data_IF_687493604639
#
_entry.id   IF_687493604639
#
_cell.length_a   1.000
_cell.length_b   1.000
_cell.length_c   1.000
_cell.angle_alpha   90.00
_cell.angle_beta   90.00
_cell.angle_gamma   90.00
#
_symmetry.space_group_name_H-M   'P 1'
#
loop_
_entity.id
_entity.type
_entity.pdbx_description
1 polymer ?
#
# COMPACT_ATOMS: atom_id res chain seq x y z
N UNK A 1 -29.95 -20.28 -10.68
CA UNK A 1 -31.22 -20.45 -10.06
C UNK A 1 -32.04 -19.09 -9.38
N UNK A 2 -33.12 -18.67 -9.79
CA UNK A 2 -33.61 -17.57 -9.18
C UNK A 2 -34.16 -17.83 -7.45
N UNK A 3 -34.11 -17.01 -6.67
CA UNK A 3 -34.51 -17.51 -5.44
C UNK A 3 -36.05 -17.90 -5.24
N UNK A 4 -37.26 -16.84 -6.12
CA UNK A 4 -38.36 -17.31 -6.39
C UNK A 4 -38.46 -18.75 -5.98
N UNK A 5 -37.68 -19.62 -7.17
CA UNK A 5 -37.84 -21.22 -8.08
C UNK A 5 -37.51 -21.86 -6.44
N UNK A 6 -36.49 -21.46 -5.55
CA UNK A 6 -35.86 -22.03 -4.37
C UNK A 6 -36.88 -22.22 -3.55
N UNK A 7 -37.37 -20.90 -3.28
CA UNK A 7 -38.69 -21.05 -2.04
C UNK A 7 -39.71 -21.90 -2.95
N UNK A 8 -40.33 -21.27 -3.74
CA UNK A 8 -41.28 -22.30 -4.08
C UNK A 8 -40.89 -24.13 -3.95
N UNK A 9 -39.90 -24.36 -3.88
CA UNK A 9 -39.71 -26.16 -3.62
C UNK A 9 -39.64 -26.10 -2.23
N UNK A 10 -39.26 -24.92 -1.10
CA UNK A 10 -39.29 -25.36 0.19
C UNK A 10 -41.04 -24.90 0.66
N UNK A 11 -41.94 -25.12 -0.48
CA UNK A 11 -43.67 -25.17 0.45
C UNK A 11 -43.67 -26.22 0.19
N UNK A 12 -44.60 -27.13 1.57
CA UNK A 12 -45.05 -28.31 2.09
C UNK A 12 -45.86 -28.32 1.07
N UNK A 13 -45.96 -29.34 0.20
CA UNK A 13 -46.82 -29.73 -1.35
C UNK A 13 -48.51 -29.75 -0.74
N UNK A 14 -48.70 -30.49 0.17
CA UNK A 14 -49.96 -30.45 0.72
C UNK A 14 -51.04 -29.54 1.33
N UNK A 15 -50.21 -28.35 1.42
CA UNK A 15 -50.44 -27.29 2.10
C UNK A 15 -50.72 -25.71 1.52
N UNK A 16 -50.08 -25.70 0.52
CA UNK A 16 -49.92 -24.42 -0.42
C UNK A 16 -49.38 -24.63 -1.93
N UNK A 17 -50.72 -23.97 -2.78
CA UNK A 17 -50.22 -23.98 -3.98
C UNK A 17 -49.39 -22.96 -4.81
N UNK A 18 -48.15 -23.54 -4.88
CA UNK A 18 -47.07 -22.34 -5.38
C UNK A 18 -47.37 -22.17 -6.91
N UNK A 19 -48.42 -22.15 -7.58
CA UNK A 19 -48.37 -21.98 -8.50
C UNK A 19 -50.06 -20.62 -8.20
N UNK A 20 -50.41 -20.41 -7.22
CA UNK A 20 -51.42 -19.89 -6.77
C UNK A 20 -51.33 -18.31 -6.99
N UNK A 21 -52.01 -17.69 -7.28
CA UNK A 21 -51.71 -15.94 -8.08
C UNK A 21 -51.22 -15.11 -6.60
N UNK A 22 -51.56 -15.47 -5.65
CA UNK A 22 -51.22 -14.90 -4.40
C UNK A 22 -49.83 -15.68 -3.97
N UNK A 23 -49.46 -16.56 -3.79
CA UNK A 23 -48.00 -17.12 -3.71
C UNK A 23 -47.25 -16.95 -4.38
N UNK A 24 -47.38 -17.27 -5.50
CA UNK A 24 -46.50 -16.63 -6.61
C UNK A 24 -46.21 -15.63 -7.09
N UNK A 25 -46.91 -14.26 -6.88
CA UNK A 25 -46.74 -12.85 -6.10
C UNK A 25 -45.99 -12.50 -4.94
N UNK A 26 -46.13 -13.44 -4.20
CA UNK A 26 -45.02 -13.29 -2.51
C UNK A 26 -44.08 -13.84 -3.54
N UNK A 27 -43.47 -14.73 -3.98
CA UNK A 27 -42.32 -15.69 -4.17
C UNK A 27 -42.01 -14.83 -4.51
N UNK A 28 -42.39 -13.89 -5.82
CA UNK A 28 -41.55 -13.46 -7.01
C UNK A 28 -41.08 -12.12 -5.93
N UNK A 29 -41.86 -11.80 -5.17
CA UNK A 29 -40.84 -10.26 -4.46
C UNK A 29 -40.15 -10.46 -3.43
N UNK A 30 -40.34 -12.01 -2.77
CA UNK A 30 -39.34 -12.24 -1.54
C UNK A 30 -38.26 -12.72 -2.33
N UNK A 31 -38.27 -13.66 -3.63
CA UNK A 31 -37.34 -13.76 -4.22
C UNK A 31 -36.53 -12.61 -5.15
N UNK A 32 -36.95 -11.64 -5.49
CA UNK A 32 -36.47 -10.51 -6.43
C UNK A 32 -34.99 -10.13 -4.55
N UNK A 33 -35.98 -9.84 -3.42
CA UNK A 33 -35.47 -9.40 -2.58
C UNK A 33 -34.04 -10.40 -2.26
N UNK A 34 -34.25 -11.36 -2.33
CA UNK A 34 -33.01 -12.05 -1.89
C UNK A 34 -32.15 -12.36 -3.32
N UNK A 35 -32.51 -12.47 -4.75
CA UNK A 35 -31.28 -12.80 -5.80
C UNK A 35 -31.09 -10.82 -5.24
N UNK A 36 -31.65 -9.89 -4.96
CA UNK A 36 -30.56 -8.88 -4.93
C UNK A 36 -29.93 -8.50 -4.22
N UNK A 37 -29.83 -9.36 -2.75
CA UNK A 37 -29.60 -9.53 -1.82
C UNK A 37 -28.25 -9.97 -1.94
N UNK A 38 -28.41 -11.22 -2.84
CA UNK A 38 -26.92 -11.78 -2.95
C UNK A 38 -26.02 -11.34 -4.36
N UNK A 39 -27.06 -10.43 -5.19
CA UNK A 39 -26.13 -9.86 -5.61
C UNK A 39 -25.30 -8.32 -5.14
N UNK A 40 -25.74 -8.05 -4.58
CA UNK A 40 -25.29 -6.78 -3.47
C UNK A 40 -24.11 -7.74 -2.81
N UNK A 41 -24.13 -8.82 -2.18
CA UNK A 41 -23.16 -9.43 -1.68
C UNK A 41 -21.81 -9.70 -2.06
N UNK A 42 -22.23 -10.35 -3.99
CA UNK A 42 -21.38 -10.21 -4.55
C UNK A 42 -20.26 -9.07 -5.10
N UNK A 43 -20.99 -8.12 -5.34
CA UNK A 43 -20.05 -6.94 -5.65
C UNK A 43 -19.54 -6.03 -4.66
N UNK A 44 -20.04 -6.48 -3.35
CA UNK A 44 -19.46 -5.98 -1.83
C UNK A 44 -17.63 -6.43 -1.98
N UNK A 45 -17.85 -7.85 -2.29
CA UNK A 45 -16.90 -8.88 -2.09
C UNK A 45 -15.57 -8.39 -3.16
N UNK A 46 -16.28 -7.61 -4.23
CA UNK A 46 -15.38 -7.62 -5.38
C UNK A 46 -14.92 -5.90 -5.35
N UNK A 47 -15.76 -5.42 -4.83
CA UNK A 47 -15.56 -3.91 -4.07
C UNK A 47 -14.14 -3.57 -2.92
N UNK A 48 -13.74 -4.65 -2.55
CA UNK A 48 -12.53 -5.16 -1.66
C UNK A 48 -11.08 -5.13 -2.30
N UNK A 49 -11.08 -5.19 -3.65
CA UNK A 49 -9.89 -3.84 -4.51
C UNK A 49 -10.41 -3.23 -5.41
N UNK A 50 -9.59 -2.25 -5.44
CA UNK A 50 -9.83 -0.77 -6.74
C UNK A 50 -10.05 -1.19 -7.47
N UNK A 51 -9.66 -2.36 -8.28
CA UNK A 51 -9.72 -2.81 -9.58
C UNK A 51 -11.11 -3.66 -10.04
N UNK A 52 -11.59 -4.45 -8.81
CA UNK A 52 -12.66 -5.54 -8.51
C UNK A 52 -14.00 -4.75 -8.58
N UNK A 53 -14.15 -3.54 -8.18
CA UNK A 53 -15.75 -2.90 -8.44
C UNK A 53 -15.55 -1.25 -8.78
N UNK A 54 -15.70 -1.10 -10.17
CA UNK A 54 -15.64 0.20 -10.21
C UNK A 54 -16.41 1.45 -9.82
N UNK A 55 -17.27 0.85 -9.55
CA UNK A 55 -18.54 1.81 -8.46
C UNK A 55 -18.21 2.06 -7.43
N UNK A 56 -17.68 1.42 -6.95
CA UNK A 56 -16.69 1.59 -5.52
C UNK A 56 -15.70 2.55 -5.79
N UNK A 57 -15.00 3.03 -7.05
CA UNK A 57 -13.42 4.09 -6.96
C UNK A 57 -13.79 5.27 -6.58
N UNK A 58 -14.97 6.05 -6.63
CA UNK A 58 -15.16 7.20 -5.85
C UNK A 58 -15.09 6.71 -4.25
N UNK A 59 -15.52 5.95 -3.98
CA UNK A 59 -15.32 5.44 -2.45
C UNK A 59 -13.59 5.23 -1.56
N UNK A 60 -13.06 4.46 -2.64
CA UNK A 60 -11.76 4.54 -2.59
C UNK A 60 -10.94 6.13 -2.52
N UNK A 61 -11.23 6.47 -3.64
CA UNK A 61 -10.70 7.79 -3.86
C UNK A 61 -11.09 8.38 -2.84
N UNK A 62 -12.26 8.94 -2.26
CA UNK A 62 -12.26 9.37 -1.00
C UNK A 62 -11.10 9.23 0.49
N UNK A 63 -10.81 7.69 0.37
CA UNK A 63 -10.26 7.71 1.71
C UNK A 63 -8.80 7.92 1.11
N UNK A 64 -8.21 7.65 0.22
CA UNK A 64 -6.82 7.79 -0.36
C UNK A 64 -6.79 9.58 -0.63
N UNK A 65 -7.73 10.44 0.36
CA UNK A 65 -7.56 11.99 -0.94
C UNK A 65 -7.27 12.36 -2.23
N UNK A 66 -7.89 11.55 -2.93
CA UNK A 66 -7.89 11.54 -4.42
C UNK A 66 -9.63 12.30 -5.05
N UNK A 67 -9.55 13.24 -6.16
CA UNK A 67 -8.53 13.26 -7.03
C UNK A 67 -7.64 14.48 -6.90
N UNK A 68 -6.31 14.67 -6.96
CA UNK A 68 -5.62 15.23 -6.52
C UNK A 68 -6.04 16.72 -7.20
N UNK A 69 -6.41 17.69 -6.61
CA UNK A 69 -6.44 18.89 -7.36
C UNK A 69 -5.60 19.70 -8.20
N UNK A 70 -4.24 19.21 -7.88
CA UNK A 70 -3.48 19.73 -9.41
C UNK A 70 -3.47 19.21 -10.84
N UNK A 71 -4.20 17.78 -10.48
CA UNK A 71 -4.22 16.60 -11.56
C UNK A 71 -5.80 17.39 -12.33
N UNK A 72 -6.32 18.40 -12.13
CA UNK A 72 -7.60 18.95 -12.63
C UNK A 72 -8.53 17.95 -12.61
N UNK A 73 -9.79 18.13 -13.17
CA UNK A 73 -11.03 17.52 -13.16
C UNK A 73 -11.65 16.54 -13.80
N UNK A 74 -10.66 16.38 -15.07
CA UNK A 74 -10.87 15.13 -16.31
C UNK A 74 -10.51 14.63 -16.61
N UNK A 75 -10.23 13.59 -15.64
CA UNK A 75 -9.16 12.13 -15.36
C UNK A 75 -9.89 11.23 -16.30
N UNK A 76 -9.42 10.26 -16.92
CA UNK A 76 -9.75 9.53 -17.58
C UNK A 76 -9.96 7.98 -16.37
N UNK A 77 -10.75 7.04 -16.11
CA UNK A 77 -11.16 6.00 -15.73
C UNK A 77 -9.61 5.71 -15.17
N UNK A 78 -8.85 5.01 -16.40
CA UNK A 78 -7.48 4.30 -16.41
C UNK A 78 -6.47 5.11 -15.34
N UNK A 79 -6.79 6.24 -15.49
CA UNK A 79 -5.72 7.24 -14.91
C UNK A 79 -6.20 7.41 -13.81
N UNK A 80 -7.12 7.81 -13.04
CA UNK A 80 -7.49 7.44 -11.52
C UNK A 80 -7.43 6.45 -10.96
N UNK A 81 -7.96 5.23 -11.45
CA UNK A 81 -7.38 3.59 -11.50
C UNK A 81 -5.82 3.84 -10.39
N UNK A 82 -4.83 4.14 -11.36
CA UNK A 82 -3.64 3.85 -11.47
C UNK A 82 -2.82 5.07 -10.48
N UNK A 83 -3.43 6.28 -10.33
CA UNK A 83 -3.51 7.16 -9.51
C UNK A 83 -3.52 6.68 -7.97
N UNK A 84 -4.58 5.77 -7.52
CA UNK A 84 -5.32 4.96 -6.50
C UNK A 84 -3.91 4.02 -5.53
N UNK A 85 -3.94 3.12 -7.25
CA UNK A 85 -3.00 2.37 -7.36
C UNK A 85 -1.51 2.74 -6.47
N UNK A 86 -1.04 3.53 -7.11
CA UNK A 86 0.16 4.31 -6.57
C UNK A 86 -0.12 4.83 -5.06
N UNK A 87 -1.16 5.65 -4.88
CA UNK A 87 -1.61 6.25 -3.39
C UNK A 87 -1.54 4.93 -2.50
N UNK A 88 -1.95 3.75 -2.57
CA UNK A 88 -2.57 2.53 -2.05
C UNK A 88 -0.97 1.87 -1.67
N UNK A 89 0.18 2.32 -2.70
CA UNK A 89 1.54 1.35 -2.75
C UNK A 89 2.40 2.67 -2.03
N UNK A 90 2.15 3.66 -2.29
CA UNK A 90 2.89 4.85 -1.55
C UNK A 90 2.54 4.74 0.66
N UNK A 91 1.25 4.38 0.76
CA UNK A 91 0.80 4.07 2.07
C UNK A 91 1.29 2.81 2.59
N UNK A 92 1.62 1.48 1.84
CA UNK A 92 1.93 0.65 2.23
C UNK A 92 3.06 -0.15 2.33
N UNK A 93 4.37 0.39 1.25
CA UNK A 93 5.46 0.22 1.66
C UNK A 93 6.51 1.18 1.61
N UNK A 94 7.01 0.45 3.20
CA UNK A 94 8.54 0.69 3.46
C UNK A 94 9.59 -0.40 3.21
N UNK A 95 9.76 0.13 2.57
CA UNK A 95 11.16 -0.87 1.72
C UNK A 95 11.93 0.13 1.61
N UNK A 96 13.36 -0.58 1.67
CA UNK A 96 14.39 0.07 1.67
C UNK A 96 14.72 0.95 -0.54
N UNK A 97 14.31 0.43 -1.07
CA UNK A 97 13.88 0.80 -2.76
C UNK A 97 12.97 1.77 -2.99
N UNK A 98 11.64 1.44 -2.42
CA UNK A 98 10.77 3.37 -2.34
C UNK A 98 11.17 4.07 -1.64
N UNK A 99 12.34 3.89 -0.70
CA UNK A 99 12.81 5.72 -0.16
C UNK A 99 13.81 5.97 -1.00
N UNK A 100 14.96 4.90 -1.63
CA UNK A 100 15.98 5.52 -2.74
C UNK A 100 15.69 5.89 -3.79
N UNK A 101 13.86 5.21 -3.93
CA UNK A 101 13.64 5.65 -5.21
C UNK A 101 12.79 7.37 -5.18
N UNK A 102 12.29 7.11 -3.92
CA UNK A 102 11.76 8.50 -3.54
C UNK A 102 12.40 9.81 -3.20
N UNK A 103 14.12 9.37 -2.60
CA UNK A 103 14.49 10.30 -2.80
C UNK A 103 15.74 10.82 -4.20
N UNK A 104 15.76 9.91 -5.32
CA UNK A 104 16.07 10.29 -6.42
C UNK A 104 15.39 10.77 -7.23
N UNK A 105 13.96 10.64 -6.71
CA UNK A 105 13.17 11.79 -7.94
C UNK A 105 13.50 13.30 -7.47
N UNK A 106 13.90 13.50 -6.33
CA UNK A 106 14.02 14.69 -5.80
C UNK A 106 15.43 15.02 -5.69
N UNK A 107 16.02 14.64 -6.59
CA UNK A 107 17.83 14.71 -7.40
C UNK A 107 18.73 14.34 -5.60
N UNK A 108 17.82 13.38 -4.55
CA UNK A 108 19.22 12.96 -3.70
C UNK A 108 19.55 11.61 -4.04
N UNK A 109 21.02 11.57 -3.85
CA UNK A 109 21.77 10.04 -3.44
C UNK A 109 21.66 9.98 -1.97
N UNK A 110 20.94 9.13 -1.65
CA UNK A 110 20.94 8.69 -0.04
C UNK A 110 21.18 7.08 0.09
N UNK A 111 22.07 6.78 1.55
CA UNK A 111 22.41 5.52 2.21
C UNK A 111 21.82 5.45 3.23
N UNK A 112 21.54 4.09 3.93
CA UNK A 112 21.05 3.43 5.25
C UNK A 112 22.01 3.60 6.19
N UNK A 113 21.52 3.64 7.62
CA UNK A 113 22.30 2.81 8.40
C UNK A 113 21.48 2.38 9.35
N UNK A 114 21.34 1.13 9.49
CA UNK A 114 20.22 0.43 10.16
C UNK A 114 21.28 0.05 11.92
N UNK A 115 20.30 0.37 13.01
CA UNK A 115 21.15 0.14 14.40
C UNK A 115 20.61 -1.60 14.74
N UNK A 116 21.20 -1.95 15.62
CA UNK A 116 20.88 -3.26 16.13
C UNK A 116 21.35 -3.23 17.51
N UNK A 117 20.53 -4.22 18.70
CA UNK A 117 21.09 -4.03 20.02
C UNK A 117 22.23 -4.93 20.14
N UNK A 118 22.76 -3.94 20.78
CA UNK A 118 24.17 -4.94 21.24
C UNK A 118 23.79 -6.22 21.90
N UNK A 119 24.73 -7.40 21.48
CA UNK A 119 24.17 -8.59 21.94
C UNK A 119 25.80 -9.23 21.82
N UNK A 120 25.35 -10.46 23.34
CA UNK A 120 27.25 -10.79 23.47
C UNK A 120 27.97 -11.25 21.93
N UNK A 121 26.78 -11.44 21.21
CA UNK A 121 27.66 -12.02 19.99
C UNK A 121 28.55 -10.44 18.63
N UNK A 122 27.90 -9.36 19.56
CA UNK A 122 28.38 -8.21 18.88
C UNK A 122 29.90 -7.78 18.93
N UNK A 123 30.61 -7.19 17.89
CA UNK A 123 31.80 -6.82 18.01
C UNK A 123 31.89 -5.89 19.67
N UNK A 124 33.37 -6.05 19.79
CA UNK A 124 33.52 -4.96 21.05
C UNK A 124 33.58 -3.56 20.89
N UNK A 125 34.01 -3.22 19.47
CA UNK A 125 34.03 -1.71 19.20
C UNK A 125 32.89 -1.30 18.58
N UNK A 126 31.55 -2.00 18.60
CA UNK A 126 29.38 -1.20 18.01
C UNK A 126 30.17 -0.43 19.23
N UNK A 127 29.27 0.18 19.32
CA UNK A 127 28.37 1.34 20.17
C UNK A 127 27.02 0.19 20.64
N UNK A 128 27.13 0.67 22.25
CA UNK A 128 26.01 -0.13 23.12
C UNK A 128 25.10 0.71 22.75
N UNK A 129 23.92 0.18 21.65
CA UNK A 129 22.41 0.34 21.58
C UNK A 129 21.81 -0.48 22.02
N UNK A 130 20.51 0.14 22.78
CA UNK A 130 19.71 -0.56 23.42
C UNK A 130 18.94 -1.22 22.37
N UNK A 131 17.41 -2.21 22.89
CA UNK A 131 16.64 -2.37 22.24
C UNK A 131 15.62 -1.11 21.54
N UNK A 132 15.80 0.12 21.93
CA UNK A 132 14.84 0.77 21.03
C UNK A 132 15.50 1.38 19.49
N UNK A 133 16.71 1.53 19.66
CA UNK A 133 17.52 1.68 18.36
C UNK A 133 16.92 0.35 16.77
N UNK A 134 16.30 -0.58 17.59
CA UNK A 134 15.86 -1.51 16.20
C UNK A 134 14.59 -0.51 15.67
N UNK A 135 14.16 0.35 16.04
CA UNK A 135 13.26 1.35 15.66
C UNK A 135 13.98 2.41 15.04
N UNK A 136 14.90 2.80 15.27
CA UNK A 136 15.93 3.99 14.23
C UNK A 136 16.63 3.69 12.92
N UNK A 137 15.92 4.16 12.02
CA UNK A 137 17.05 4.70 10.84
C UNK A 137 17.60 6.04 10.75
N UNK A 138 19.02 5.62 10.31
CA UNK A 138 19.61 6.72 9.97
C UNK A 138 19.39 6.89 8.12
N UNK A 139 19.52 8.05 7.91
CA UNK A 139 19.41 8.17 6.39
C UNK A 139 20.86 9.25 6.00
N UNK A 140 21.47 8.47 5.07
CA UNK A 140 22.45 9.50 5.22
C UNK A 140 22.45 10.31 4.03
N UNK A 141 22.68 11.59 3.64
CA UNK A 141 22.47 11.91 2.14
C UNK A 141 23.51 13.50 2.28
N UNK A 142 23.76 14.23 1.25
CA UNK A 142 24.81 15.23 0.97
C UNK A 142 23.73 16.48 1.54
N UNK A 143 24.87 17.22 2.11
CA UNK A 143 24.03 18.23 2.33
C UNK A 143 23.45 19.09 1.16
N UNK A 144 22.38 19.49 1.19
CA UNK A 144 21.62 20.39 0.23
C UNK A 144 21.56 22.02 0.99
N UNK A 145 22.11 22.99 0.99
CA UNK A 145 22.53 24.10 1.39
C UNK A 145 21.60 25.12 0.87
N UNK A 146 20.18 24.45 -0.35
CA UNK A 146 19.43 25.31 -0.95
C UNK A 146 18.34 25.29 0.06
N UNK A 147 17.40 26.71 0.27
CA UNK A 147 16.84 27.13 1.52
C UNK A 147 15.89 25.96 2.04
N UNK A 148 15.30 25.38 1.12
CA UNK A 148 14.48 23.85 1.56
C UNK A 148 14.92 22.51 1.30
N UNK A 149 16.12 22.71 0.73
CA UNK A 149 16.62 21.50 -0.05
C UNK A 149 16.47 20.26 1.12
N UNK A 150 16.91 20.33 2.33
CA UNK A 150 17.34 18.77 2.92
C UNK A 150 15.82 18.70 3.77
N UNK A 151 15.42 20.18 3.96
CA UNK A 151 14.02 20.15 4.76
C UNK A 151 13.09 19.72 3.93
N UNK A 152 12.94 19.79 2.45
CA UNK A 152 11.60 18.82 1.56
C UNK A 152 12.18 17.19 1.87
N UNK A 153 13.72 16.64 1.71
CA UNK A 153 14.35 15.55 2.28
C UNK A 153 13.53 15.08 2.95
N UNK A 154 13.72 15.64 4.44
CA UNK A 154 13.14 14.92 5.21
C UNK A 154 11.77 14.93 5.48
N UNK A 155 10.79 15.94 4.77
CA UNK A 155 9.24 16.25 4.83
C UNK A 155 8.84 14.93 3.86
N UNK A 156 9.64 14.46 3.04
CA UNK A 156 9.38 13.68 1.84
C UNK A 156 9.29 11.90 2.44
N UNK A 157 10.84 11.61 3.36
CA UNK A 157 10.97 10.41 4.33
C UNK A 157 9.83 10.43 5.09
N UNK A 158 9.76 10.97 5.82
CA UNK A 158 8.74 10.95 7.25
C UNK A 158 7.17 10.85 7.16
N UNK A 159 7.00 11.12 5.77
CA UNK A 159 5.51 11.01 5.04
C UNK A 159 5.49 9.39 4.62
N UNK A 160 6.68 8.77 4.21
CA UNK A 160 6.41 7.64 3.81
C UNK A 160 7.10 6.56 4.92
N UNK A 161 7.80 7.38 6.10
CA UNK A 161 7.93 6.09 6.91
C UNK A 161 6.86 5.50 7.44
N UNK A 162 6.70 4.16 7.85
CA UNK A 162 6.36 3.65 9.13
C UNK A 162 6.28 4.51 10.05
N UNK A 163 4.96 4.48 10.79
CA UNK A 163 4.79 5.36 12.41
C UNK A 163 5.22 4.76 13.56
N UNK A 164 5.97 3.91 13.42
CA UNK A 164 6.77 3.29 14.74
C UNK A 164 8.68 3.23 13.90
N UNK A 165 8.84 3.91 13.11
CA UNK A 165 9.97 3.97 12.90
C UNK A 165 10.72 6.00 12.95
N UNK A 166 11.61 5.81 14.06
CA UNK A 166 12.54 6.89 13.91
C UNK A 166 13.44 7.46 13.14
N UNK A 167 13.44 8.19 11.87
CA UNK A 167 14.07 8.59 11.07
C UNK A 167 15.43 9.77 11.77
N UNK A 168 16.23 9.39 11.68
CA UNK A 168 17.29 10.11 11.92
C UNK A 168 18.38 10.86 10.62
N UNK A 169 18.90 11.90 10.47
CA UNK A 169 19.04 12.45 9.05
C UNK A 169 21.00 13.06 9.22
N UNK A 170 21.38 13.13 8.45
CA UNK A 170 23.10 13.11 8.41
C UNK A 170 23.30 13.02 7.41
N UNK A 171 23.57 14.87 7.30
CA UNK A 171 23.88 15.25 6.12
C UNK A 171 25.77 15.57 5.76
N UNK A 172 26.36 14.59 6.43
CA UNK A 172 28.01 14.55 6.54
C UNK A 172 28.20 13.56 5.81
N UNK A 173 29.42 13.33 4.89
CA UNK A 173 30.20 12.13 4.64
C UNK A 173 29.92 12.50 2.65
N UNK A 174 30.67 11.82 1.84
CA UNK A 174 30.71 11.41 -0.10
C UNK A 174 29.45 10.42 -0.18
N UNK A 175 28.35 10.86 -0.42
CA UNK A 175 27.42 9.58 -0.75
C UNK A 175 27.64 8.47 -1.52
N UNK A 176 28.82 8.84 -2.52
CA UNK A 176 29.46 7.48 -3.21
C UNK A 176 30.54 6.96 -2.50
N UNK A 177 30.73 7.04 -1.20
CA UNK A 177 31.74 5.91 -0.39
C UNK A 177 31.02 5.01 0.67
N UNK A 178 29.71 4.50 0.50
CA UNK A 178 28.81 4.01 1.55
C UNK A 178 28.29 2.53 0.69
N UNK A 179 28.90 1.90 -0.30
CA UNK A 179 28.62 0.53 -0.86
C UNK A 179 29.50 -0.49 -0.14
N UNK A 180 30.35 -0.31 0.68
CA UNK A 180 30.93 -1.11 1.87
C UNK A 180 29.56 -1.14 2.96
N UNK A 181 28.53 -1.64 2.88
CA UNK A 181 28.52 -2.11 4.08
C UNK A 181 29.89 -3.07 4.82
N UNK A 182 30.20 -3.45 6.07
CA UNK A 182 30.73 -4.12 5.88
C UNK A 182 29.67 -5.41 6.48
N UNK A 183 29.40 -6.36 5.54
CA UNK A 183 28.22 -7.72 5.75
C UNK A 183 27.41 -7.61 4.47
N UNK A 184 28.13 -8.11 3.44
CA UNK A 184 27.23 -8.51 2.13
C UNK A 184 26.78 -7.50 1.84
N UNK A 185 27.28 -6.44 0.93
CA UNK A 185 26.90 -5.80 -0.07
C UNK A 185 26.22 -6.49 -1.05
N UNK A 186 25.24 -6.26 -1.82
CA UNK A 186 24.75 -6.47 -3.27
C UNK A 186 24.74 -4.93 -3.98
N UNK A 187 25.92 -5.50 -5.06
CA UNK A 187 25.45 -4.64 -6.32
C UNK A 187 24.93 -4.74 -7.32
N UNK A 188 24.22 -3.81 -7.49
CA UNK A 188 23.52 -3.68 -8.81
C UNK A 188 24.38 -2.74 -9.80
N UNK A 189 25.19 -3.37 -10.99
CA UNK A 189 25.74 -3.10 -12.16
C UNK A 189 24.35 -1.78 -12.88
N UNK A 190 25.10 -1.51 -13.80
CA UNK A 190 23.89 0.40 -14.63
C UNK A 190 23.11 -0.59 -15.47
N UNK A 191 23.58 -2.08 -15.76
CA UNK A 191 21.95 -3.22 -16.63
C UNK A 191 21.37 -3.86 -15.65
N UNK A 192 21.21 -3.57 -14.32
CA UNK A 192 20.18 -4.39 -13.53
C UNK A 192 19.71 -5.70 -13.59
N UNK A 193 21.56 -6.61 -13.54
CA UNK A 193 21.92 -7.96 -13.30
C UNK A 193 22.60 -8.19 -11.93
N UNK A 194 22.00 -9.10 -11.52
CA UNK A 194 22.42 -9.83 -10.35
C UNK A 194 23.40 -10.66 -10.48
N UNK A 195 24.42 -10.11 -10.23
CA UNK A 195 25.84 -10.84 -9.97
C UNK A 195 26.00 -12.14 -8.98
N UNK A 196 25.92 -12.84 -8.64
CA UNK A 196 25.89 -14.38 -7.66
C UNK A 196 27.45 -14.17 -7.61
N UNK A 197 27.75 -14.20 -6.38
CA UNK A 197 29.50 -14.42 -6.08
C UNK A 197 29.60 -15.29 -5.01
N UNK A 198 29.11 -16.21 -5.16
CA UNK A 198 29.78 -17.41 -4.69
C UNK A 198 31.46 -17.54 -3.86
#
# INVERSE_FOLDING_TARGET
MKHATLLALLLPPTSYDSTGQRIAAALAAEGKVLDDAQANGLATLDAITPDGDLEMLASWERVYGLPDPSLGANQSLELRLASLIQRINETGEFTRDVMVWAALRLGYSISFTEFHPFQVESPVEQPLYGDDWMYALQINARADHQPYGNALLESVMRRIAMAHIVLIFNYGGNPNLFLFEEGDGFLLTEDDQYLDMS
#
